data_IF_394831093523
#
_entry.id   IF_394831093523
#
_cell.length_a   1.000
_cell.length_b   1.000
_cell.length_c   1.000
_cell.angle_alpha   90.00
_cell.angle_beta   90.00
_cell.angle_gamma   90.00
#
_symmetry.space_group_name_H-M   'P 1'
#
loop_
_entity.id
_entity.type
_entity.pdbx_description
1 polymer ?
#
# COMPACT_ATOMS: atom_id res chain seq x y z
N UNK A 1 -8.13 -41.45 -31.98
CA UNK A 1 -7.41 -42.38 -32.97
C UNK A 1 -6.57 -41.63 -34.54
N UNK A 2 -5.15 -42.46 -33.97
CA UNK A 2 -3.86 -41.71 -34.92
C UNK A 2 -3.01 -41.20 -34.10
N UNK A 3 -1.67 -41.79 -33.82
CA UNK A 3 -0.96 -42.77 -32.97
C UNK A 3 0.67 -42.27 -33.54
N UNK A 4 1.33 -42.74 -31.63
CA UNK A 4 2.30 -42.72 -31.81
C UNK A 4 3.30 -43.68 -32.66
N UNK A 5 4.25 -43.07 -33.11
CA UNK A 5 5.65 -43.84 -33.72
C UNK A 5 6.80 -43.49 -33.27
N UNK A 6 7.46 -44.49 -32.25
CA UNK A 6 9.14 -44.07 -31.78
C UNK A 6 9.78 -44.92 -32.59
N UNK A 7 11.38 -44.13 -33.01
CA UNK A 7 11.94 -44.90 -33.71
C UNK A 7 13.47 -45.10 -32.83
N UNK A 8 13.95 -46.51 -33.58
CA UNK A 8 14.91 -47.34 -32.63
C UNK A 8 16.24 -46.80 -32.43
N UNK A 9 16.87 -47.35 -31.15
CA UNK A 9 18.13 -47.06 -30.38
C UNK A 9 19.38 -48.70 -30.93
N UNK A 10 20.35 -48.22 -30.74
CA UNK A 10 21.41 -49.46 -31.08
C UNK A 10 22.04 -49.40 -29.69
N UNK A 11 22.97 -50.19 -29.33
CA UNK A 11 23.78 -50.28 -28.14
C UNK A 11 24.78 -50.56 -28.71
N UNK A 12 26.47 -50.08 -28.04
CA UNK A 12 27.51 -50.50 -27.78
C UNK A 12 28.20 -51.31 -28.17
N UNK A 13 29.80 -51.61 -28.44
CA UNK A 13 30.54 -52.06 -26.78
C UNK A 13 31.46 -51.35 -26.33
N UNK A 14 31.90 -51.70 -25.42
CA UNK A 14 33.19 -52.18 -24.46
C UNK A 14 35.00 -51.26 -24.28
N UNK A 15 35.41 -51.26 -22.96
CA UNK A 15 36.31 -50.32 -22.62
C UNK A 15 38.12 -51.13 -23.35
N UNK A 16 39.23 -50.70 -22.63
CA UNK A 16 39.71 -51.07 -21.18
C UNK A 16 40.61 -50.29 -21.11
N UNK A 17 40.75 -49.72 -19.75
CA UNK A 17 42.12 -49.70 -18.64
C UNK A 17 42.82 -48.75 -18.68
N UNK A 18 43.65 -48.89 -17.70
CA UNK A 18 45.12 -47.96 -16.66
C UNK A 18 44.65 -46.66 -16.42
N UNK A 19 45.19 -46.39 -14.74
CA UNK A 19 46.11 -46.94 -14.06
C UNK A 19 45.77 -45.55 -12.64
N UNK A 20 45.90 -46.11 -11.39
CA UNK A 20 46.21 -45.50 -10.53
C UNK A 20 47.65 -45.25 -10.21
N UNK A 21 48.24 -44.64 -9.36
CA UNK A 21 48.58 -45.06 -7.70
C UNK A 21 48.63 -43.29 -6.87
N UNK A 22 47.81 -43.88 -5.63
CA UNK A 22 48.31 -43.49 -4.28
C UNK A 22 49.38 -42.45 -4.15
N UNK A 23 48.26 -41.32 -2.50
CA UNK A 23 49.72 -40.49 -2.22
C UNK A 23 48.79 -39.34 -1.32
N UNK A 24 48.22 -39.99 -0.26
CA UNK A 24 48.45 -39.03 1.14
C UNK A 24 47.56 -38.20 1.32
N UNK A 25 46.85 -38.18 2.46
CA UNK A 25 46.60 -37.64 3.63
C UNK A 25 44.99 -36.29 3.44
N UNK A 26 44.29 -36.90 4.61
CA UNK A 26 43.06 -35.85 5.73
C UNK A 26 43.99 -34.83 5.83
N UNK A 27 42.51 -33.75 5.41
CA UNK A 27 42.48 -32.49 5.81
C UNK A 27 40.79 -32.42 6.06
N UNK A 28 40.57 -32.53 7.54
CA UNK A 28 39.22 -31.70 7.76
C UNK A 28 39.29 -30.43 7.49
N UNK A 29 38.58 -30.16 6.61
CA UNK A 29 37.91 -28.94 6.07
C UNK A 29 36.32 -28.76 6.78
N UNK A 30 36.32 -28.55 7.77
CA UNK A 30 34.95 -27.88 8.19
C UNK A 30 34.52 -26.47 7.32
N UNK A 31 33.24 -27.47 6.88
CA UNK A 31 32.39 -25.89 6.22
C UNK A 31 32.04 -25.01 7.22
N UNK A 32 33.03 -23.69 6.62
CA UNK A 32 32.16 -22.47 7.89
C UNK A 32 30.96 -22.42 7.42
N UNK A 33 29.83 -22.20 8.37
CA UNK A 33 28.48 -21.90 7.94
C UNK A 33 28.40 -20.64 7.50
N UNK A 34 28.03 -20.55 5.95
CA UNK A 34 28.08 -18.80 5.53
C UNK A 34 27.02 -18.74 6.20
N UNK A 35 27.30 -17.32 6.69
CA UNK A 35 26.03 -16.67 7.38
C UNK A 35 24.72 -16.66 6.41
N UNK A 36 23.85 -17.41 6.79
CA UNK A 36 22.50 -17.20 6.09
C UNK A 36 22.03 -15.91 6.32
N UNK A 37 22.30 -15.26 5.03
CA UNK A 37 21.58 -14.05 4.89
C UNK A 37 19.84 -14.63 5.27
N UNK A 38 19.39 -14.04 6.26
CA UNK A 38 18.01 -14.55 6.68
C UNK A 38 17.17 -13.44 5.83
N UNK A 39 16.92 -13.44 4.56
CA UNK A 39 15.99 -13.15 3.79
C UNK A 39 14.19 -13.18 4.78
N UNK A 40 13.96 -11.98 4.78
CA UNK A 40 12.53 -12.43 5.79
C UNK A 40 11.62 -13.30 4.35
N UNK A 41 11.40 -14.71 5.75
CA UNK A 41 11.09 -16.01 5.16
C UNK A 41 10.03 -15.54 4.48
N UNK A 42 9.43 -14.88 3.18
CA UNK A 42 7.92 -14.71 2.29
C UNK A 42 7.07 -15.90 2.71
N UNK A 43 5.98 -15.65 3.60
CA UNK A 43 4.92 -16.42 4.11
C UNK A 43 3.49 -16.12 3.19
N UNK A 44 3.45 -16.72 2.06
CA UNK A 44 2.21 -16.63 0.78
C UNK A 44 0.69 -16.63 1.99
N UNK A 45 1.35 -17.26 2.54
CA UNK A 45 -0.82 -17.44 3.17
C UNK A 45 -0.73 -15.88 4.68
N UNK A 46 0.29 -15.27 4.90
CA UNK A 46 0.44 -14.31 5.47
C UNK A 46 -0.08 -12.91 4.65
N UNK A 47 0.54 -13.10 3.34
CA UNK A 47 0.10 -12.01 2.11
C UNK A 47 -1.06 -12.15 1.86
N UNK A 48 -1.85 -13.51 1.60
CA UNK A 48 -2.80 -13.35 0.61
C UNK A 48 -4.12 -13.33 1.65
N UNK A 49 -3.51 -13.29 3.12
CA UNK A 49 -4.59 -12.99 4.28
C UNK A 49 -4.89 -11.20 4.51
N UNK A 50 -3.42 -10.78 4.26
CA UNK A 50 -3.17 -8.86 4.69
C UNK A 50 -3.97 -8.54 2.97
N UNK A 51 -3.79 -9.07 2.07
CA UNK A 51 -4.07 -8.64 0.64
C UNK A 51 -5.56 -8.73 0.34
N UNK A 52 -6.58 -10.17 1.12
CA UNK A 52 -7.67 -10.21 0.87
C UNK A 52 -8.45 -9.08 2.05
N UNK A 53 -8.01 -9.07 3.13
CA UNK A 53 -8.54 -8.48 4.06
C UNK A 53 -8.53 -7.12 4.06
N UNK A 54 -7.47 -6.30 3.20
CA UNK A 54 -7.24 -5.24 2.47
C UNK A 54 -8.33 -5.05 1.55
N UNK A 55 -8.57 -5.53 0.63
CA UNK A 55 -9.49 -5.58 -0.65
C UNK A 55 -11.29 -5.81 0.12
N UNK A 56 -11.13 -6.26 0.89
CA UNK A 56 -12.55 -6.01 1.92
C UNK A 56 -12.82 -4.95 2.53
N UNK A 57 -12.03 -4.26 2.95
CA UNK A 57 -11.85 -2.94 3.55
C UNK A 57 -12.13 -1.90 2.03
N UNK A 58 -11.24 -1.83 1.31
CA UNK A 58 -11.54 -1.18 0.64
C UNK A 58 -12.81 -1.10 -0.59
N UNK A 59 -13.90 -2.53 -0.60
CA UNK A 59 -14.68 -2.08 -0.99
C UNK A 59 -15.93 -1.20 0.05
N UNK A 60 -15.87 -1.96 1.02
CA UNK A 60 -16.75 -1.21 1.84
C UNK A 60 -16.13 0.25 2.26
N UNK A 61 -15.75 0.85 1.69
CA UNK A 61 -14.66 1.97 2.04
C UNK A 61 -15.51 2.78 1.37
N UNK A 62 -16.20 3.13 -0.05
CA UNK A 62 -17.11 3.82 -0.86
C UNK A 62 -15.85 5.21 -1.36
N UNK A 63 -14.64 5.02 -0.72
CA UNK A 63 -13.57 6.12 -1.63
C UNK A 63 -12.48 5.21 -2.47
N UNK A 64 -12.99 3.70 -2.62
CA UNK A 64 -12.38 3.14 -3.47
C UNK A 64 -12.67 2.71 -5.11
N UNK A 65 -12.05 3.04 -5.90
CA UNK A 65 -12.71 3.54 -7.03
C UNK A 65 -12.63 2.30 -8.14
N UNK A 66 -11.76 1.23 -8.41
CA UNK A 66 -11.59 -0.03 -8.25
C UNK A 66 -10.76 0.50 -9.81
N UNK A 67 -11.00 -0.18 -10.50
CA UNK A 67 -10.17 0.09 -12.45
C UNK A 67 -10.58 1.22 -12.69
N UNK A 68 -10.41 2.51 -12.50
CA UNK A 68 -10.48 3.39 -12.97
C UNK A 68 -9.09 4.26 -13.33
N UNK A 69 -8.85 4.89 -14.63
CA UNK A 69 -7.46 5.46 -14.84
C UNK A 69 -7.35 6.07 -14.60
N UNK A 70 -5.99 6.79 -14.46
CA UNK A 70 -5.01 8.51 -13.97
C UNK A 70 -6.26 9.36 -14.38
N UNK A 71 -6.28 9.50 -15.53
CA UNK A 71 -7.09 10.65 -16.13
C UNK A 71 -8.63 10.88 -15.86
N UNK A 72 -9.17 9.63 -15.23
CA UNK A 72 -10.45 9.81 -14.99
C UNK A 72 -10.22 10.05 -13.46
N UNK A 73 -9.41 9.61 -12.75
CA UNK A 73 -9.66 10.17 -11.03
C UNK A 73 -9.08 11.28 -10.82
N UNK A 74 -7.82 11.78 -11.99
CA UNK A 74 -7.65 13.35 -11.91
C UNK A 74 -8.78 14.31 -12.07
N UNK A 75 -9.63 13.93 -13.53
CA UNK A 75 -10.80 14.42 -13.98
C UNK A 75 -11.99 14.65 -12.47
N UNK A 76 -12.00 13.78 -11.47
CA UNK A 76 -12.43 14.06 -10.57
C UNK A 76 -12.31 14.91 -9.48
N UNK A 77 -11.44 14.75 -8.95
CA UNK A 77 -10.26 15.57 -8.26
C UNK A 77 -10.27 16.84 -8.90
N UNK A 78 -10.23 16.91 -10.01
CA UNK A 78 -10.03 18.75 -10.28
C UNK A 78 -10.80 19.66 -10.13
N UNK A 79 -11.85 19.23 -9.69
CA UNK A 79 -13.03 20.31 -9.06
C UNK A 79 -13.11 20.28 -7.08
N UNK A 80 -12.14 19.27 -6.95
CA UNK A 80 -12.29 19.24 -5.44
C UNK A 80 -11.89 19.85 -4.71
N UNK A 81 -12.23 19.75 -3.04
CA UNK A 81 -11.06 20.91 -2.40
C UNK A 81 -9.21 19.99 -2.38
N UNK A 82 -8.96 20.66 -1.85
CA UNK A 82 -7.27 20.90 -1.49
C UNK A 82 -7.56 19.50 -0.68
N UNK A 83 -6.69 18.23 -0.79
CA UNK A 83 -6.79 17.46 0.42
C UNK A 83 -7.39 16.35 0.15
N UNK A 84 -8.59 16.35 -1.08
CA UNK A 84 -9.77 15.31 -1.75
C UNK A 84 -8.81 14.38 -1.69
N UNK A 85 -9.27 13.04 -2.11
CA UNK A 85 -8.74 11.95 -2.38
C UNK A 85 -9.64 10.53 -2.73
N UNK A 86 -9.10 10.17 -3.44
CA UNK A 86 -9.53 8.68 -3.77
C UNK A 86 -8.52 7.37 -3.85
N UNK A 87 -8.94 6.04 -3.47
CA UNK A 87 -7.83 5.03 -4.23
C UNK A 87 -8.55 4.29 -5.14
N UNK A 88 -7.74 4.16 -6.11
CA UNK A 88 -7.89 3.29 -7.46
C UNK A 88 -6.86 2.13 -7.50
N UNK A 89 -7.21 1.07 -8.48
CA UNK A 89 -6.44 0.53 -9.12
C UNK A 89 -5.18 1.01 -10.05
N UNK A 90 -4.03 0.49 -9.66
CA UNK A 90 -2.90 1.01 -10.37
C UNK A 90 -2.31 0.65 -11.80
N UNK A 91 -2.13 1.25 -12.71
CA UNK A 91 -2.00 0.89 -13.99
C UNK A 91 -0.84 0.22 -14.35
N UNK A 92 0.22 0.52 -13.42
CA UNK A 92 1.83 -0.17 -13.30
C UNK A 92 1.50 -1.78 -13.10
N UNK A 93 2.02 -2.50 -13.55
CA UNK A 93 2.89 -3.99 -13.61
C UNK A 93 3.01 -3.66 -12.16
N UNK A 94 3.75 -2.88 -11.11
CA UNK A 94 4.49 -4.00 -10.50
C UNK A 94 3.45 -3.43 -8.88
N UNK A 95 2.62 -2.54 -8.74
CA UNK A 95 2.04 -2.37 -8.21
C UNK A 95 0.08 -2.63 -8.37
N UNK A 96 -0.64 -2.66 -7.20
CA UNK A 96 -1.82 -2.99 -6.96
C UNK A 96 -2.73 -1.56 -7.27
N UNK A 97 -2.12 -0.78 -6.38
CA UNK A 97 -3.03 -0.13 -5.98
C UNK A 97 -2.06 1.24 -6.16
N UNK A 98 -2.88 2.81 -6.41
CA UNK A 98 -2.48 4.29 -6.51
C UNK A 98 -3.46 4.82 -5.60
N UNK A 99 -2.82 6.02 -4.59
CA UNK A 99 -3.59 7.40 -4.21
C UNK A 99 -3.71 8.59 -5.00
N UNK A 100 -4.84 8.45 -5.24
CA UNK A 100 -5.13 9.68 -6.53
C UNK A 100 -5.31 11.28 -5.23
N UNK A 101 -4.80 12.03 -5.47
CA UNK A 101 -4.96 13.13 -4.28
C UNK A 101 -4.94 15.11 -4.71
N UNK A 102 -6.08 15.75 -4.23
CA UNK A 102 -6.41 17.09 -5.46
C UNK A 102 -5.37 17.60 -4.30
N UNK A 103 -3.78 18.04 -4.79
CA UNK A 103 -2.75 19.02 -4.26
C UNK A 103 -3.30 20.40 -4.31
N UNK A 104 -2.33 21.43 -3.58
CA UNK A 104 -2.59 22.82 -4.37
C UNK A 104 -2.35 23.40 -5.64
N UNK A 105 -1.50 21.98 -6.79
CA UNK A 105 -0.79 22.39 -7.64
C UNK A 105 -1.74 21.27 -8.37
N UNK A 106 -2.66 21.13 -7.96
CA UNK A 106 -3.77 19.98 -9.06
C UNK A 106 -4.05 18.39 -8.54
N UNK A 107 -4.56 17.48 -9.06
CA UNK A 107 -4.48 15.94 -8.50
C UNK A 107 -3.13 15.83 -9.16
N UNK A 108 -2.52 14.66 -8.41
CA UNK A 108 -1.50 13.50 -8.26
C UNK A 108 -1.79 12.05 -8.00
N UNK A 109 -1.09 11.43 -8.31
CA UNK A 109 -0.94 10.02 -7.81
C UNK A 109 0.26 9.72 -7.40
N UNK A 110 0.29 8.65 -6.22
CA UNK A 110 1.27 8.18 -5.38
C UNK A 110 0.63 7.01 -5.38
N UNK A 111 1.75 5.80 -5.70
CA UNK A 111 1.62 4.14 -5.60
C UNK A 111 2.09 4.16 -3.89
N UNK A 112 0.88 2.82 -4.24
CA UNK A 112 1.39 2.31 -3.10
C UNK A 112 2.16 1.04 -3.27
N UNK A 113 3.33 1.03 -2.23
CA UNK A 113 3.70 -0.65 -2.38
C UNK A 113 3.10 -1.05 -1.88
N UNK A 114 3.48 -2.23 -1.89
CA UNK A 114 3.43 -3.74 -0.45
C UNK A 114 4.43 -4.69 -0.87
N UNK A 115 4.72 -4.85 0.73
CA UNK A 115 5.80 -6.14 0.64
C UNK A 115 5.90 -6.25 2.28
N UNK A 116 5.97 -8.02 2.80
CA UNK A 116 5.90 -8.36 3.55
C UNK A 116 5.04 -7.98 4.41
N UNK A 117 3.50 -8.49 3.97
CA UNK A 117 2.51 -8.44 4.38
C UNK A 117 2.19 -7.01 5.09
N UNK A 118 2.56 -5.39 4.32
CA UNK A 118 2.38 -4.12 4.42
C UNK A 118 2.33 -3.35 3.55
N UNK A 119 1.55 -1.74 3.99
CA UNK A 119 1.34 -1.44 2.57
C UNK A 119 2.10 0.27 2.80
N UNK A 120 2.77 0.55 2.14
CA UNK A 120 3.69 2.05 2.33
C UNK A 120 3.25 2.93 0.87
N UNK A 121 3.56 3.74 1.29
CA UNK A 121 3.87 5.17 -0.17
C UNK A 121 4.69 5.30 -0.74
N UNK A 122 4.91 4.91 -2.17
CA UNK A 122 6.14 4.87 -2.91
C UNK A 122 6.81 6.87 -3.27
N UNK A 123 7.87 7.26 -1.93
CA UNK A 123 8.38 8.14 -2.20
C UNK A 123 9.22 8.29 -3.59
N UNK A 124 9.19 9.47 -4.32
CA UNK A 124 10.76 9.63 -5.05
C UNK A 124 11.36 10.60 -4.24
N UNK A 125 11.39 10.90 -3.61
CA UNK A 125 11.75 11.50 -2.66
C UNK A 125 13.03 10.89 -1.56
N UNK A 126 14.79 10.85 -2.11
CA UNK A 126 15.38 10.40 -0.52
C UNK A 126 16.03 10.93 0.27
N UNK A 127 14.91 12.23 0.28
CA UNK A 127 15.30 13.24 1.57
C UNK A 127 14.05 13.65 2.90
N UNK A 128 13.31 12.16 2.95
CA UNK A 128 12.36 11.98 3.97
C UNK A 128 12.45 11.18 5.16
N UNK A 129 11.69 11.84 6.00
CA UNK A 129 12.12 10.54 7.49
C UNK A 129 11.32 9.73 6.95
N UNK A 130 11.14 8.24 7.60
CA UNK A 130 10.65 6.56 7.28
C UNK A 130 9.50 6.90 7.08
N UNK A 131 9.16 6.59 5.85
CA UNK A 131 7.61 6.97 5.21
C UNK A 131 7.16 5.01 6.33
N UNK A 132 5.82 5.46 7.20
CA UNK A 132 5.22 4.18 8.12
C UNK A 132 4.99 3.35 6.71
N UNK A 133 4.68 2.10 7.22
CA UNK A 133 4.44 1.03 6.81
C UNK A 133 3.18 0.51 7.74
N UNK A 134 2.35 0.28 7.34
CA UNK A 134 0.95 -0.48 7.47
C UNK A 134 0.32 -1.79 6.97
N UNK A 135 -0.80 -2.13 7.70
CA UNK A 135 -1.65 -3.65 7.90
C UNK A 135 -2.25 -3.52 6.70
N UNK A 136 -2.76 -2.41 6.57
CA UNK A 136 -4.04 -1.91 5.29
C UNK A 136 -3.92 -0.84 5.01
N UNK A 137 -4.66 -0.09 3.63
CA UNK A 137 -4.87 0.98 3.46
C UNK A 137 -5.41 2.06 3.71
N UNK A 138 -6.64 1.87 4.40
CA UNK A 138 -7.44 2.40 5.51
C UNK A 138 -6.60 3.02 6.91
N UNK A 139 -6.07 2.28 7.44
CA UNK A 139 -4.72 2.32 8.41
C UNK A 139 -3.68 3.54 7.45
N UNK A 140 -3.31 3.36 6.83
CA UNK A 140 -2.29 4.44 6.28
C UNK A 140 -3.00 5.72 5.55
N UNK A 141 -4.34 5.76 4.98
CA UNK A 141 -4.82 6.57 4.81
C UNK A 141 -5.25 7.31 6.11
N UNK A 142 -5.84 6.87 7.28
CA UNK A 142 -6.05 7.63 8.55
C UNK A 142 -4.70 8.38 8.82
N UNK A 143 -3.74 7.56 8.49
CA UNK A 143 -2.30 8.32 9.48
C UNK A 143 -2.30 9.40 8.62
N UNK A 144 -1.92 9.75 7.56
CA UNK A 144 -1.85 10.67 6.67
C UNK A 144 -2.88 12.05 6.60
N UNK A 145 -4.26 11.35 6.97
CA UNK A 145 -4.88 12.34 7.38
C UNK A 145 -4.87 12.66 8.65
N UNK A 146 -4.36 12.54 9.34
CA UNK A 146 -4.07 12.82 10.53
C UNK A 146 -4.93 13.36 11.66
N UNK A 147 -5.25 13.92 12.84
CA UNK A 147 -6.06 14.60 13.54
C UNK A 147 -6.76 16.15 12.76
N UNK A 148 -8.09 15.88 12.90
CA UNK A 148 -8.85 17.05 12.44
C UNK A 148 -7.87 18.05 13.41
N UNK A 149 -7.54 19.23 12.52
CA UNK A 149 -7.31 20.39 12.85
C UNK A 149 -8.41 20.94 12.59
N UNK A 150 -9.49 21.33 13.68
CA UNK A 150 -10.42 22.43 13.76
C UNK A 150 -9.97 23.49 13.24
N UNK A 151 -10.78 24.28 11.99
CA UNK A 151 -10.41 25.58 11.31
C UNK A 151 -10.47 26.44 12.40
N UNK A 152 -9.18 26.60 12.55
CA UNK A 152 -9.00 28.20 13.04
C UNK A 152 -9.45 29.56 12.07
N UNK A 153 -10.77 29.51 11.58
CA UNK A 153 -10.96 31.11 11.24
C UNK A 153 -10.52 32.10 11.73
N UNK A 154 -9.53 32.76 10.44
CA UNK A 154 -9.76 34.24 10.70
C UNK A 154 -8.78 34.83 12.04
N UNK A 155 -7.32 35.26 12.12
CA UNK A 155 -7.22 36.39 12.79
C UNK A 155 -5.88 36.78 11.13
N UNK A 156 -6.09 37.87 10.70
CA UNK A 156 -5.49 39.22 9.88
C UNK A 156 -5.01 40.03 10.96
N UNK A 157 -3.87 40.07 11.07
CA UNK A 157 -2.80 40.69 11.60
C UNK A 157 -1.88 41.19 11.11
N UNK A 158 -1.82 42.51 10.30
CA UNK A 158 -0.76 43.53 9.43
C UNK A 158 0.51 43.39 10.23
N UNK A 159 1.46 43.07 9.54
CA UNK A 159 2.93 43.69 9.63
C UNK A 159 3.29 44.34 8.29
N UNK A 160 4.14 45.41 8.74
CA UNK A 160 4.91 46.01 7.06
C UNK A 160 5.98 45.11 6.38
N UNK A 161 6.72 46.08 5.48
CA UNK A 161 7.75 44.77 4.60
C UNK A 161 9.35 45.15 5.38
N UNK A 162 10.47 44.39 4.89
CA UNK A 162 11.29 44.35 4.97
C UNK A 162 11.75 43.37 3.51
N UNK A 163 12.89 43.88 2.96
CA UNK A 163 13.65 43.36 1.51
C UNK A 163 14.35 42.34 2.18
N UNK A 164 14.79 41.31 1.08
CA UNK A 164 16.07 41.05 0.38
C UNK A 164 15.98 39.70 -0.44
N UNK A 165 15.98 39.80 -2.01
CA UNK A 165 15.85 39.03 -2.46
C UNK A 165 16.76 37.80 -2.62
N UNK A 166 16.42 36.63 -2.53
CA UNK A 166 17.24 35.04 -3.73
C UNK A 166 16.51 34.46 -3.58
N UNK A 167 16.66 34.82 -5.04
CA UNK A 167 16.01 33.34 -6.17
C UNK A 167 16.64 31.99 -5.99
N UNK A 168 15.86 31.23 -5.41
CA UNK A 168 16.62 29.75 -4.57
C UNK A 168 15.38 29.10 -5.35
N UNK A 169 15.50 27.88 -6.21
CA UNK A 169 14.42 27.01 -6.81
C UNK A 169 13.70 26.59 -5.41
N UNK A 170 12.56 27.14 -5.45
CA UNK A 170 11.92 26.99 -3.90
C UNK A 170 11.52 25.38 -4.15
N UNK A 171 12.20 24.37 -4.12
CA UNK A 171 11.42 23.19 -3.67
C UNK A 171 10.48 23.08 -2.87
N UNK A 172 9.59 23.46 -3.21
CA UNK A 172 7.71 23.37 -2.70
C UNK A 172 7.61 21.90 -2.19
N UNK A 173 8.31 21.62 -0.80
CA UNK A 173 8.07 20.08 -0.19
C UNK A 173 6.88 20.16 -0.04
N UNK A 174 6.22 19.49 -1.43
CA UNK A 174 4.32 19.14 -1.13
C UNK A 174 3.90 18.28 -0.43
N UNK A 175 3.73 18.09 1.20
CA UNK A 175 3.34 17.71 2.25
C UNK A 175 2.50 17.27 1.91
N UNK A 176 2.31 15.66 1.54
CA UNK A 176 1.40 14.84 1.51
C UNK A 176 -0.04 15.28 2.55
N UNK A 177 -1.25 16.09 2.30
CA UNK A 177 -2.10 16.04 3.12
C UNK A 177 -3.31 15.60 2.99
N UNK A 178 -4.62 14.65 3.19
CA UNK A 178 -5.36 13.85 3.41
C UNK A 178 -6.19 14.41 3.58
N UNK A 179 -7.51 14.71 3.94
CA UNK A 179 -8.84 15.94 4.14
C UNK A 179 -9.60 15.28 4.05
N UNK A 180 -9.80 14.64 2.78
CA UNK A 180 -11.76 14.28 2.56
C UNK A 180 -11.29 13.51 1.57
N UNK A 181 -12.09 12.01 1.79
CA UNK A 181 -12.62 10.98 1.22
C UNK A 181 -13.61 11.04 -0.07
N UNK A 182 -12.98 11.00 -1.51
CA UNK A 182 -13.91 11.19 -2.59
C UNK A 182 -15.07 9.96 -2.94
N UNK A 183 -16.00 10.46 -2.44
CA UNK A 183 -17.31 8.78 -2.90
C UNK A 183 -17.05 8.56 -4.37
N UNK A 184 -16.92 6.99 -4.44
CA UNK A 184 -17.70 7.04 -5.78
C UNK A 184 -19.14 7.53 -6.28
N UNK A 185 -19.54 7.71 -7.66
CA UNK A 185 -20.58 8.53 -7.79
C UNK A 185 -22.14 7.43 -7.48
N UNK A 186 -21.22 6.63 -8.11
CA UNK A 186 -22.38 5.35 -8.08
C UNK A 186 -22.55 4.24 -7.33
N UNK A 187 -21.80 4.40 -6.22
CA UNK A 187 -21.51 4.02 -4.27
C UNK A 187 -21.51 4.72 -3.77
N UNK A 188 -22.38 5.26 -3.54
CA UNK A 188 -23.31 6.20 -2.08
C UNK A 188 -22.75 5.25 -0.54
N UNK A 189 -22.28 5.35 0.27
CA UNK A 189 -22.18 4.61 1.24
C UNK A 189 -23.72 4.62 1.91
N UNK A 190 -23.58 3.32 2.58
CA UNK A 190 -25.48 3.14 3.15
C UNK A 190 -25.47 4.04 4.29
N UNK A 191 -26.12 4.53 4.47
CA UNK A 191 -26.54 4.83 6.23
C UNK A 191 -26.17 4.03 7.59
N UNK A 192 -25.93 2.79 7.15
CA UNK A 192 -25.58 1.87 7.98
C UNK A 192 -23.84 2.05 8.49
N UNK A 193 -23.09 2.09 6.68
CA UNK A 193 -22.14 2.89 6.86
C UNK A 193 -21.61 3.88 7.79
N UNK A 194 -22.78 4.76 7.26
CA UNK A 194 -21.76 6.16 7.63
C UNK A 194 -22.01 6.34 8.97
N UNK A 195 -23.66 5.88 9.81
CA UNK A 195 -23.14 5.55 11.08
C UNK A 195 -22.19 4.73 12.00
N UNK A 196 -21.44 3.58 10.99
CA UNK A 196 -19.97 3.12 11.43
C UNK A 196 -19.18 4.22 11.59
N UNK A 197 -18.79 4.68 10.37
CA UNK A 197 -17.72 5.46 10.93
C UNK A 197 -17.99 6.83 11.91
N UNK A 198 -19.26 7.23 11.99
CA UNK A 198 -19.32 8.24 13.37
C UNK A 198 -18.99 8.00 14.22
N UNK A 199 -19.72 6.30 14.30
CA UNK A 199 -19.27 5.46 15.96
C UNK A 199 -17.95 5.38 15.74
N UNK A 200 -17.03 4.54 15.29
CA UNK A 200 -15.49 4.88 15.04
C UNK A 200 -14.87 5.90 15.27
N UNK A 201 -15.27 7.41 14.95
CA UNK A 201 -14.65 8.10 15.65
C UNK A 201 -14.63 8.60 17.06
N UNK A 202 -15.70 8.34 17.50
CA UNK A 202 -15.79 8.93 18.93
C UNK A 202 -15.67 7.63 19.61
N UNK A 203 -15.17 6.35 19.53
CA UNK A 203 -14.89 5.56 20.68
C UNK A 203 -13.52 4.69 19.89
N UNK A 204 -12.36 4.31 20.74
CA UNK A 204 -11.63 3.16 19.89
C UNK A 204 -11.43 1.84 20.52
N UNK A 205 -12.98 1.87 21.32
CA UNK A 205 -13.09 0.32 22.22
C UNK A 205 -14.98 0.41 21.46
N UNK A 206 -14.85 0.32 20.74
CA UNK A 206 -16.27 0.04 19.74
C UNK A 206 -17.04 -1.61 20.57
N UNK A 207 -16.39 -2.52 21.06
CA UNK A 207 -16.93 -3.88 21.16
C UNK A 207 -17.37 -3.30 22.45
N UNK A 208 -17.44 -2.08 23.23
CA UNK A 208 -17.94 -2.01 24.49
C UNK A 208 -19.23 -1.72 24.78
N UNK A 209 -19.92 -0.99 23.48
CA UNK A 209 -20.86 -0.12 23.28
C UNK A 209 -22.50 -1.43 23.42
N UNK A 210 -23.20 -1.15 24.08
CA UNK A 210 -24.41 -1.49 24.42
C UNK A 210 -25.35 -1.72 23.58
N UNK A 211 -24.53 -2.43 22.59
CA UNK A 211 -25.00 -2.64 21.34
C UNK A 211 -25.32 -4.44 20.64
N UNK A 212 -26.23 -4.83 20.45
CA UNK A 212 -26.53 -6.45 19.82
C UNK A 212 -25.07 -6.82 18.68
N UNK A 213 -25.01 -8.03 19.51
CA UNK A 213 -23.82 -8.94 18.97
C UNK A 213 -23.49 -8.69 17.55
N UNK A 214 -24.70 -8.95 16.45
CA UNK A 214 -24.24 -8.64 14.80
C UNK A 214 -23.98 -7.18 14.96
N UNK A 215 -24.37 -6.31 15.42
CA UNK A 215 -23.73 -4.47 14.92
C UNK A 215 -22.89 -4.59 15.64
N UNK A 216 -22.26 -5.05 16.96
CA UNK A 216 -20.20 -4.95 17.16
C UNK A 216 -19.78 -5.99 16.15
N UNK A 217 -19.75 -6.97 15.77
CA UNK A 217 -19.42 -7.58 14.47
C UNK A 217 -19.47 -6.70 13.11
N UNK A 218 -20.71 -5.76 13.05
CA UNK A 218 -20.43 -4.64 11.81
C UNK A 218 -19.27 -3.72 12.11
N UNK A 219 -19.37 -3.12 13.10
CA UNK A 219 -18.27 -2.17 13.62
C UNK A 219 -17.06 -3.05 13.52
N UNK A 220 -16.56 -4.04 13.55
CA UNK A 220 -15.40 -4.62 13.46
C UNK A 220 -14.67 -5.12 12.27
N UNK A 221 -15.89 -5.36 11.47
CA UNK A 221 -15.63 -5.41 9.71
C UNK A 221 -14.99 -4.74 9.18
N UNK A 222 -15.33 -3.20 9.69
CA UNK A 222 -14.08 -1.81 9.17
C UNK A 222 -14.04 -1.23 10.41
N UNK A 223 -12.94 -1.42 10.89
CA UNK A 223 -12.40 -0.86 12.32
C UNK A 223 -12.08 0.68 12.10
N UNK A 224 -12.23 1.55 10.56
CA UNK A 224 -11.67 2.73 10.43
C UNK A 224 -12.40 4.06 10.57
N UNK A 225 -12.11 5.07 10.54
CA UNK A 225 -12.86 6.23 11.16
C UNK A 225 -12.62 7.04 9.46
N UNK A 226 -12.37 6.39 8.40
CA UNK A 226 -12.73 7.06 7.06
C UNK A 226 -13.66 6.07 5.93
#
# INVERSE_FOLDING_TARGET
>A
MILCVPGPGAHLPTTPSTESPRGMREGIVTPTPCLQSTSPRWDPTKDLRAITSNFCYLENSGWYWGAVTAAQAHAALQQASEGAFLVRDSSHPLYMLTLSVRTARGPTSIRIQYSCAQFLLDSSSPARPSLSSFPNVPSLVQHYMGPERKAEEGKVEEEPPSKASQQGIQETTVVLKLKQALYKPQSLPSLQHLTRLVINRQTDCPDQLPLPRPLLRYLQDYPFKV
#
